data_IF_361747034769
#
_entry.id   IF_361747034769
#
_cell.length_a   1.000
_cell.length_b   1.000
_cell.length_c   1.000
_cell.angle_alpha   90.00
_cell.angle_beta   90.00
_cell.angle_gamma   90.00
#
_symmetry.space_group_name_H-M   'P 1'
#
loop_
_entity.id
_entity.type
_entity.pdbx_description
1 polymer ?
#
# COMPACT_ATOMS: atom_id res chain seq x y z
N UNK A 1 66.08 26.78 2.78
CA UNK A 1 65.79 26.14 1.44
C UNK A 1 64.99 26.32 1.06
N UNK A 2 64.85 27.55 -0.30
CA UNK A 2 63.79 27.53 -0.74
C UNK A 2 63.94 27.15 -2.20
N UNK A 3 62.80 26.81 -2.94
CA UNK A 3 63.14 26.01 -4.63
C UNK A 3 62.15 25.64 -4.72
N UNK A 4 60.82 26.07 -5.32
CA UNK A 4 60.31 26.38 -6.89
C UNK A 4 59.96 24.88 -6.98
N UNK A 5 58.66 25.17 -7.13
CA UNK A 5 57.90 24.63 -8.55
C UNK A 5 56.42 25.04 -8.46
N UNK A 6 56.03 26.04 -9.71
CA UNK A 6 54.81 26.20 -9.93
C UNK A 6 54.82 26.51 -11.00
N UNK A 7 54.72 25.58 -12.02
CA UNK A 7 53.82 25.74 -13.14
C UNK A 7 52.51 25.01 -13.83
N UNK A 8 51.92 26.11 -14.08
CA UNK A 8 50.77 25.97 -14.92
C UNK A 8 49.38 24.50 -14.49
N UNK A 9 48.12 24.82 -14.04
CA UNK A 9 47.16 23.91 -14.37
C UNK A 9 46.35 25.59 -13.76
N UNK A 10 45.29 25.76 -14.36
CA UNK A 10 44.21 27.20 -14.08
C UNK A 10 43.38 26.73 -12.93
N UNK A 11 43.41 27.23 -11.95
CA UNK A 11 42.36 27.67 -11.22
C UNK A 11 40.84 27.70 -11.90
N UNK A 12 40.16 25.98 -12.38
CA UNK A 12 38.85 25.94 -11.98
C UNK A 12 38.40 25.90 -11.07
N UNK A 13 37.56 26.85 -10.14
CA UNK A 13 36.60 27.19 -9.19
C UNK A 13 36.00 25.97 -9.71
N UNK A 14 35.85 24.61 -9.15
CA UNK A 14 34.54 23.52 -8.81
C UNK A 14 34.07 23.81 -8.06
N UNK A 15 32.36 24.30 -8.46
CA UNK A 15 31.83 24.40 -7.31
C UNK A 15 31.65 23.71 -6.33
N UNK A 16 31.33 23.86 -4.89
CA UNK A 16 31.33 23.47 -3.71
C UNK A 16 29.66 22.26 -3.54
N UNK A 17 28.83 22.67 -5.53
CA UNK A 17 27.29 21.85 -5.23
C UNK A 17 28.01 20.41 -5.69
N UNK A 18 28.85 20.04 -5.97
CA UNK A 18 29.37 18.97 -6.58
C UNK A 18 29.88 17.85 -5.64
N UNK A 19 30.85 18.40 -4.54
CA UNK A 19 30.87 17.58 -3.67
C UNK A 19 30.38 17.10 -2.32
N UNK A 20 29.45 18.38 -2.26
CA UNK A 20 27.92 17.74 -1.31
C UNK A 20 27.44 16.87 -2.00
N UNK A 21 26.74 16.83 -3.34
CA UNK A 21 26.15 15.68 -3.77
C UNK A 21 27.08 14.50 -4.01
N UNK A 22 27.94 14.37 -4.25
CA UNK A 22 28.74 13.21 -3.83
C UNK A 22 28.63 12.18 -3.06
N UNK A 23 28.80 13.04 -1.56
CA UNK A 23 28.54 12.66 -0.39
C UNK A 23 27.46 12.61 0.46
N UNK A 24 26.35 13.09 -0.10
CA UNK A 24 25.00 12.77 0.24
C UNK A 24 24.56 11.66 -0.58
N UNK A 25 25.18 11.23 -1.96
CA UNK A 25 24.64 9.99 -2.86
C UNK A 25 25.12 9.18 -2.14
N UNK A 26 26.69 9.48 -1.63
CA UNK A 26 27.50 8.36 -0.87
C UNK A 26 26.60 7.71 0.66
N UNK A 27 26.31 8.53 1.29
CA UNK A 27 25.82 8.54 2.31
C UNK A 27 24.60 7.78 1.80
N UNK A 28 23.70 8.28 0.96
CA UNK A 28 22.46 7.16 0.37
C UNK A 28 22.73 5.42 -0.46
N UNK A 29 23.69 5.30 -0.44
CA UNK A 29 23.67 4.34 -1.02
C UNK A 29 24.42 2.70 -0.21
N UNK A 30 24.57 3.74 1.18
CA UNK A 30 25.38 3.18 2.34
C UNK A 30 24.25 2.67 3.55
N UNK A 31 23.36 3.20 3.07
CA UNK A 31 21.94 3.04 4.14
C UNK A 31 21.13 1.82 4.23
N UNK A 32 21.56 0.42 3.80
CA UNK A 32 21.09 -0.62 3.39
C UNK A 32 20.53 -1.06 5.08
N UNK A 33 21.43 -0.83 6.11
CA UNK A 33 21.02 -1.71 7.38
C UNK A 33 20.79 -0.90 8.77
N UNK A 34 20.61 0.37 9.18
CA UNK A 34 20.95 1.09 10.37
C UNK A 34 20.14 2.65 10.53
N UNK A 35 18.74 2.38 9.42
CA UNK A 35 17.73 3.53 10.33
C UNK A 35 17.30 3.16 11.59
N UNK A 36 17.98 3.04 12.48
CA UNK A 36 17.71 2.90 13.91
C UNK A 36 17.29 4.59 14.55
N UNK A 37 17.47 5.39 14.25
CA UNK A 37 16.95 6.57 14.52
C UNK A 37 15.96 7.68 13.66
N UNK A 38 14.84 7.83 13.95
CA UNK A 38 13.67 8.53 13.41
C UNK A 38 14.01 10.21 13.76
N UNK A 39 15.36 10.35 14.19
CA UNK A 39 16.05 11.88 14.30
C UNK A 39 16.41 11.97 12.87
N UNK A 40 16.53 11.78 11.78
CA UNK A 40 17.18 11.88 10.98
C UNK A 40 16.37 12.78 9.91
N UNK A 41 15.12 12.05 9.57
CA UNK A 41 14.30 12.41 8.46
C UNK A 41 13.68 13.26 8.21
N UNK A 42 13.41 14.17 9.33
CA UNK A 42 12.65 15.68 9.47
C UNK A 42 13.72 16.60 8.89
N UNK A 43 14.52 16.52 9.31
CA UNK A 43 16.01 17.15 9.28
C UNK A 43 16.62 17.21 7.79
N UNK A 44 16.62 15.92 7.18
CA UNK A 44 17.02 15.71 5.72
C UNK A 44 16.02 16.64 5.08
N UNK A 45 14.75 16.22 5.27
CA UNK A 45 13.90 16.73 4.64
C UNK A 45 14.15 18.52 4.49
N UNK A 46 14.22 18.98 5.54
CA UNK A 46 14.14 20.38 5.34
C UNK A 46 15.56 20.58 4.79
N UNK A 47 16.62 19.67 4.72
CA UNK A 47 17.92 20.44 4.60
C UNK A 47 17.84 20.47 3.06
N UNK A 48 17.09 19.12 3.08
CA UNK A 48 16.79 18.97 1.65
C UNK A 48 16.30 20.03 0.41
N UNK A 49 15.28 20.73 1.13
CA UNK A 49 13.89 21.94 0.69
C UNK A 49 14.80 22.81 0.41
N UNK A 50 16.10 23.35 1.65
CA UNK A 50 16.61 24.41 1.42
C UNK A 50 17.82 24.11 0.61
N UNK A 51 18.63 23.55 0.49
CA UNK A 51 19.64 23.52 -0.06
C UNK A 51 18.99 23.36 -2.25
N UNK A 52 17.72 22.68 -2.07
CA UNK A 52 16.69 22.48 -3.40
C UNK A 52 17.27 21.32 -4.50
N UNK A 53 17.79 20.21 -3.00
CA UNK A 53 18.00 18.92 -3.67
C UNK A 53 16.90 18.30 -3.45
N UNK A 54 16.38 17.87 -4.71
CA UNK A 54 15.03 16.58 -5.02
C UNK A 54 14.92 15.61 -4.43
N UNK A 55 15.82 14.96 -5.11
CA UNK A 55 16.45 13.71 -4.29
C UNK A 55 15.81 13.04 -2.88
N UNK A 56 16.92 14.27 -2.12
CA UNK A 56 16.98 14.10 -0.70
C UNK A 56 15.65 14.15 -0.12
N UNK A 57 14.98 14.96 -0.42
CA UNK A 57 13.95 15.58 0.02
C UNK A 57 12.58 14.87 0.01
N UNK A 58 12.84 13.90 -1.32
CA UNK A 58 11.99 12.82 -2.51
C UNK A 58 12.07 11.41 -0.93
N UNK A 59 13.57 11.35 -1.22
CA UNK A 59 13.90 9.97 -0.09
C UNK A 59 13.32 10.32 1.02
N UNK A 60 13.53 11.38 1.98
CA UNK A 60 13.19 11.20 3.04
C UNK A 60 11.54 11.36 2.99
N UNK A 61 11.00 11.88 2.43
CA UNK A 61 9.60 11.73 2.70
C UNK A 61 9.03 10.77 2.16
N UNK A 62 9.70 9.48 1.30
CA UNK A 62 9.37 8.04 1.47
C UNK A 62 9.66 7.43 2.13
N UNK A 63 10.84 7.63 2.60
CA UNK A 63 11.06 6.47 4.09
C UNK A 63 9.98 6.98 5.28
N UNK A 64 9.40 8.39 5.45
CA UNK A 64 7.93 8.69 5.75
C UNK A 64 7.00 8.06 5.47
N UNK A 65 6.81 8.30 4.41
CA UNK A 65 5.78 7.02 4.22
C UNK A 65 5.61 5.64 4.36
N UNK A 66 6.16 5.09 3.97
CA UNK A 66 6.70 3.60 4.29
C UNK A 66 6.60 3.54 5.84
N UNK A 67 7.11 4.20 6.59
CA UNK A 67 7.19 4.22 8.09
C UNK A 67 6.24 4.98 8.99
N UNK A 68 4.92 5.51 8.25
CA UNK A 68 4.29 6.29 8.98
C UNK A 68 4.05 6.14 9.97
N UNK A 69 3.19 4.87 10.65
CA UNK A 69 2.19 4.29 11.95
C UNK A 69 3.37 4.64 13.05
N UNK A 70 4.61 4.36 12.90
CA UNK A 70 5.58 4.23 13.86
C UNK A 70 5.87 5.78 14.05
N UNK A 71 6.51 6.57 13.05
CA UNK A 71 6.68 7.74 13.33
C UNK A 71 5.68 9.03 13.84
N UNK A 72 4.47 8.96 13.13
CA UNK A 72 3.45 9.50 13.56
C UNK A 72 2.88 9.86 15.00
N UNK A 73 3.46 8.45 15.46
CA UNK A 73 3.41 8.71 17.71
C UNK A 73 4.85 9.15 18.33
N UNK A 74 5.99 9.14 17.08
CA UNK A 74 6.86 9.90 17.72
C UNK A 74 6.60 11.61 18.22
N UNK A 75 7.86 12.08 18.57
CA UNK A 75 7.99 13.46 18.85
C UNK A 75 8.67 14.17 18.34
N UNK A 76 9.23 13.73 17.13
CA UNK A 76 9.47 14.10 15.51
C UNK A 76 9.23 14.74 14.67
N UNK A 77 7.26 13.74 15.01
CA UNK A 77 6.65 14.02 14.13
C UNK A 77 5.37 15.66 14.67
N UNK A 78 5.62 15.49 15.59
CA UNK A 78 5.25 16.76 16.60
C UNK A 78 5.79 18.20 16.01
N UNK A 79 7.28 18.28 15.80
CA UNK A 79 8.28 19.31 15.18
C UNK A 79 8.05 19.27 14.27
N UNK A 80 7.86 18.43 12.99
CA UNK A 80 7.72 18.93 11.55
C UNK A 80 7.35 20.10 10.92
N UNK A 81 7.54 20.47 10.18
CA UNK A 81 7.26 21.14 9.11
C UNK A 81 5.80 21.53 8.70
N UNK A 82 4.67 22.38 8.74
CA UNK A 82 3.26 21.97 8.38
C UNK A 82 3.19 21.73 6.87
N UNK A 83 3.88 22.34 5.83
CA UNK A 83 4.23 21.84 4.54
C UNK A 83 4.75 20.14 3.87
N UNK A 84 4.99 19.59 5.14
CA UNK A 84 5.56 18.44 4.73
C UNK A 84 4.46 17.48 5.60
N UNK A 85 3.69 18.20 6.52
CA UNK A 85 2.54 17.54 6.82
C UNK A 85 1.67 17.13 6.13
N UNK A 86 1.16 18.19 5.61
CA UNK A 86 0.50 18.54 4.16
C UNK A 86 0.77 17.78 2.38
N UNK A 87 1.78 17.98 2.60
CA UNK A 87 2.15 16.63 1.40
C UNK A 87 2.54 15.23 1.89
N UNK A 88 1.99 14.72 2.93
CA UNK A 88 2.01 13.76 3.42
C UNK A 88 0.70 13.28 3.52
N UNK A 89 0.06 14.15 4.01
CA UNK A 89 -1.69 13.97 4.05
C UNK A 89 -2.56 13.94 2.25
N UNK A 90 -1.81 14.64 1.53
CA UNK A 90 -2.02 14.38 0.79
C UNK A 90 -0.99 13.33 -0.48
N UNK A 91 -0.74 13.20 -0.06
CA UNK A 91 -0.18 11.73 -0.82
C UNK A 91 -0.67 10.36 -0.62
N UNK A 92 -0.86 9.92 -2.11
CA UNK A 92 -1.71 8.83 -2.25
C UNK A 92 -1.37 7.53 -1.84
N UNK A 93 -0.26 7.57 -0.99
CA UNK A 93 0.46 6.11 -0.86
C UNK A 93 0.76 6.03 0.89
N UNK A 94 0.11 7.20 1.66
CA UNK A 94 0.15 6.98 2.59
C UNK A 94 -0.42 5.74 3.39
N UNK A 95 -0.15 4.67 3.95
CA UNK A 95 -0.51 3.90 4.39
C UNK A 95 -0.98 3.99 5.89
N UNK A 96 -1.95 3.41 6.90
CA UNK A 96 -2.10 3.48 8.07
C UNK A 96 -2.69 2.28 8.20
N UNK A 97 -1.58 1.30 8.24
CA UNK A 97 -2.52 -0.17 8.48
C UNK A 97 -1.59 -0.06 9.83
N UNK A 98 -2.83 -0.39 11.40
CA UNK A 98 -2.05 -1.03 12.45
C UNK A 98 -1.70 -2.87 12.19
N UNK A 99 -0.79 -2.76 12.81
CA UNK A 99 -0.04 -4.25 12.47
C UNK A 99 -1.15 -5.53 12.78
N UNK A 100 -1.92 -5.41 13.13
CA UNK A 100 -3.55 -6.86 13.54
C UNK A 100 -4.37 -6.19 12.74
N UNK A 101 -4.53 -5.46 11.84
CA UNK A 101 -5.55 -4.77 11.02
C UNK A 101 -5.89 -5.10 9.78
N UNK A 102 -6.71 -5.97 9.18
CA UNK A 102 -6.99 -5.46 7.77
C UNK A 102 -6.68 -4.03 7.60
N UNK A 103 -6.36 -3.85 6.15
CA UNK A 103 -5.89 -2.72 5.62
C UNK A 103 -7.04 -2.06 4.99
N UNK A 104 -8.28 -1.80 5.25
CA UNK A 104 -9.63 -0.97 5.47
C UNK A 104 -9.41 0.51 5.26
N UNK A 105 -10.03 0.98 4.08
CA UNK A 105 -9.92 2.44 4.08
C UNK A 105 -10.17 3.43 5.32
N UNK A 106 -11.14 2.61 5.94
CA UNK A 106 -11.55 3.47 6.87
C UNK A 106 -10.18 3.62 8.06
N UNK A 107 -10.09 2.73 7.86
CA UNK A 107 -8.23 2.51 9.36
C UNK A 107 -7.43 3.21 9.00
N UNK A 108 -7.27 3.40 8.20
CA UNK A 108 -6.46 3.96 7.43
C UNK A 108 -6.66 5.37 7.72
N UNK A 109 -7.44 6.64 7.05
CA UNK A 109 -8.24 7.64 7.08
C UNK A 109 -8.25 7.74 8.73
N UNK A 110 -8.79 6.94 9.14
CA UNK A 110 -8.79 7.04 11.36
C UNK A 110 -7.55 7.58 11.80
N UNK A 111 -6.28 6.68 11.43
CA UNK A 111 -4.77 6.75 11.47
C UNK A 111 -4.59 7.74 11.47
N UNK A 112 -4.41 8.62 10.04
CA UNK A 112 -4.40 9.99 9.32
C UNK A 112 -4.94 10.95 10.53
N UNK A 113 -6.13 10.76 10.40
CA UNK A 113 -6.48 11.63 11.36
C UNK A 113 -6.33 11.93 12.37
N UNK A 114 -6.02 10.61 13.12
CA UNK A 114 -5.45 10.98 15.05
C UNK A 114 -3.71 11.43 14.53
N UNK A 115 -2.94 11.53 13.56
CA UNK A 115 -2.00 11.90 13.46
C UNK A 115 -1.72 13.59 13.71
N UNK A 116 -3.07 13.89 12.49
CA UNK A 116 -2.93 15.14 12.57
C UNK A 116 -3.84 15.81 13.55
N UNK A 117 -4.68 15.36 14.23
CA UNK A 117 -5.41 16.27 15.76
C UNK A 117 -4.46 16.17 16.61
N UNK A 118 -3.22 14.85 16.53
CA UNK A 118 -1.96 14.81 17.72
C UNK A 118 -1.35 16.50 17.44
N UNK A 119 -1.21 16.20 16.08
CA UNK A 119 0.08 17.14 15.44
C UNK A 119 -0.80 18.70 16.08
N UNK A 120 -2.00 19.27 15.29
CA UNK A 120 -2.42 20.34 15.64
C UNK A 120 -2.66 20.63 17.44
N UNK A 121 -3.07 19.41 18.11
CA UNK A 121 -2.89 20.22 19.48
C UNK A 121 -1.91 19.85 19.92
N UNK A 122 -0.66 19.97 19.61
CA UNK A 122 0.67 19.96 20.21
C UNK A 122 0.98 21.40 20.12
N UNK A 123 0.49 22.30 18.81
CA UNK A 123 0.85 23.83 19.32
C UNK A 123 -0.88 24.69 18.98
N UNK A 124 -2.22 24.12 19.47
CA UNK A 124 -3.01 24.50 19.03
C UNK A 124 -3.08 26.32 18.54
N UNK A 125 -2.09 27.25 19.18
CA UNK A 125 -1.74 28.52 18.94
C UNK A 125 -1.84 29.26 17.19
N UNK A 126 -0.78 27.98 16.52
CA UNK A 126 -0.29 28.36 15.57
C UNK A 126 -0.46 27.48 14.79
N UNK A 127 -1.48 26.46 15.23
CA UNK A 127 -1.69 25.38 13.82
C UNK A 127 -3.42 25.15 13.90
N UNK A 128 -4.26 25.50 14.53
CA UNK A 128 -5.73 25.43 14.51
C UNK A 128 -5.94 25.86 13.51
N UNK A 129 -5.81 27.14 12.94
CA UNK A 129 -5.66 27.62 11.79
C UNK A 129 -5.31 27.05 10.29
N UNK A 130 -4.58 25.94 10.54
CA UNK A 130 -4.43 24.80 9.41
C UNK A 130 -5.02 23.60 9.39
N UNK A 131 -5.75 23.45 10.59
CA UNK A 131 -6.44 22.28 11.01
C UNK A 131 -8.07 21.94 9.38
N UNK A 132 -8.64 23.04 8.96
CA UNK A 132 -9.51 23.04 7.97
C UNK A 132 -8.64 21.89 6.38
N UNK A 133 -7.30 22.56 6.45
CA UNK A 133 -6.84 21.91 4.87
C UNK A 133 -6.21 20.96 5.28
N UNK A 134 -5.62 20.52 6.67
CA UNK A 134 -5.13 19.11 6.44
C UNK A 134 -5.95 18.09 6.25
N UNK A 135 -8.14 18.31 6.97
CA UNK A 135 -8.78 17.62 7.05
C UNK A 135 -9.11 17.49 5.56
N UNK A 136 -9.31 18.38 4.40
CA UNK A 136 -9.04 19.03 3.28
C UNK A 136 -8.92 17.17 2.55
N UNK A 137 -7.15 16.91 2.57
CA UNK A 137 -6.49 15.99 2.72
C UNK A 137 -7.34 14.72 3.12
N UNK A 138 -7.34 14.95 3.79
CA UNK A 138 -8.18 13.26 4.83
C UNK A 138 -9.36 12.85 3.92
N UNK A 139 -9.62 11.79 3.33
CA UNK A 139 -10.99 11.39 2.75
C UNK A 139 -11.97 11.01 4.65
N UNK A 140 -12.24 12.18 4.49
CA UNK A 140 -13.33 11.74 5.97
C UNK A 140 -14.58 11.11 5.28
N UNK A 141 -15.25 11.00 4.13
CA UNK A 141 -16.31 10.28 3.44
C UNK A 141 -15.73 9.03 3.87
N UNK A 142 -14.43 8.36 3.88
CA UNK A 142 -14.48 6.64 3.77
C UNK A 142 -14.52 6.29 5.30
N UNK A 143 -14.71 7.60 6.67
CA UNK A 143 -14.75 7.24 8.20
C UNK A 143 -15.61 6.78 8.26
N UNK A 144 -15.85 5.87 9.47
CA UNK A 144 -17.04 4.87 9.81
C UNK A 144 -17.92 6.25 10.58
N UNK A 145 -19.72 6.03 10.22
CA UNK A 145 -20.42 7.50 10.56
C UNK A 145 -20.08 7.31 12.00
N UNK A 146 -19.95 6.52 12.83
CA UNK A 146 -19.94 6.44 14.10
C UNK A 146 -18.53 6.92 15.07
N UNK A 147 -17.47 7.31 13.62
CA UNK A 147 -16.87 7.90 13.96
C UNK A 147 -16.42 9.55 13.48
N UNK A 148 -17.05 9.82 12.83
CA UNK A 148 -17.29 11.07 11.76
C UNK A 148 -18.54 12.23 13.06
N UNK A 149 -19.52 10.61 13.63
CA UNK A 149 -20.13 11.57 15.03
C UNK A 149 -19.04 11.53 16.46
N UNK A 150 -17.91 10.97 16.42
CA UNK A 150 -17.35 11.06 17.64
C UNK A 150 -16.37 12.48 17.53
N UNK A 151 -15.72 12.74 16.17
CA UNK A 151 -14.83 13.86 15.37
C UNK A 151 -15.44 15.15 15.53
N UNK A 152 -17.11 14.82 15.44
CA UNK A 152 -17.77 16.47 15.81
C UNK A 152 -17.71 17.08 17.16
N UNK A 153 -17.53 16.25 17.95
CA UNK A 153 -17.60 16.53 19.04
C UNK A 153 -16.33 16.28 19.73
N UNK A 154 -15.33 16.55 18.85
CA UNK A 154 -13.84 16.65 19.60
C UNK A 154 -13.73 18.21 19.56
N UNK A 155 -12.52 18.27 20.96
CA UNK A 155 -12.21 19.64 21.00
C UNK A 155 -11.70 20.95 19.99
N UNK A 156 -10.62 20.32 19.24
CA UNK A 156 -10.06 21.13 18.04
C UNK A 156 -11.31 21.05 17.14
N UNK A 157 -12.14 20.50 16.35
CA UNK A 157 -13.06 20.42 15.81
C UNK A 157 -14.07 21.81 15.93
N UNK A 158 -14.79 21.56 17.19
CA UNK A 158 -15.51 22.31 17.95
C UNK A 158 -14.85 24.01 17.76
N UNK A 159 -13.67 24.11 17.39
CA UNK A 159 -12.78 25.40 17.66
C UNK A 159 -13.13 26.26 16.53
N UNK A 160 -13.02 24.91 15.52
CA UNK A 160 -12.78 25.57 14.45
C UNK A 160 -13.94 25.29 13.53
N UNK A 161 -15.15 26.44 13.11
CA UNK A 161 -16.18 26.39 12.17
C UNK A 161 -15.94 25.82 10.68
N UNK A 162 -15.27 25.96 9.61
CA UNK A 162 -14.52 25.32 8.98
C UNK A 162 -14.43 23.82 8.59
N UNK A 163 -13.47 23.07 9.98
CA UNK A 163 -13.02 21.71 10.29
C UNK A 163 -15.29 21.26 10.19
N UNK A 164 -15.42 22.05 10.95
CA UNK A 164 -16.90 21.55 11.45
C UNK A 164 -17.90 21.12 10.37
N UNK A 165 -17.71 22.12 9.55
CA UNK A 165 -18.11 22.48 8.08
C UNK A 165 -17.98 20.95 7.40
N UNK A 166 -16.53 20.44 7.75
CA UNK A 166 -15.75 19.79 6.42
C UNK A 166 -16.74 18.31 7.23
N UNK A 167 -16.29 18.16 8.41
CA UNK A 167 -17.00 16.70 8.87
C UNK A 167 -18.45 16.93 8.75
N UNK A 168 -19.48 17.42 8.83
CA UNK A 168 -21.04 17.13 8.79
C UNK A 168 -21.63 16.93 7.62
N UNK A 169 -20.49 17.93 6.16
CA UNK A 169 -20.41 17.23 4.81
C UNK A 169 -20.04 16.15 4.56
N UNK A 170 -19.38 15.18 4.95
CA UNK A 170 -18.86 13.94 5.09
C UNK A 170 -19.68 12.99 6.07
N UNK A 171 -20.71 13.57 6.73
CA UNK A 171 -21.84 12.93 7.30
C UNK A 171 -22.79 12.82 6.17
N UNK A 172 -22.92 13.60 5.36
CA UNK A 172 -24.12 13.18 4.21
C UNK A 172 -23.94 12.73 3.12
N UNK A 173 -22.52 12.33 3.03
CA UNK A 173 -21.98 11.88 1.69
C UNK A 173 -21.76 10.42 1.83
N UNK A 174 -22.21 9.49 1.08
CA UNK A 174 -22.59 7.81 1.23
C UNK A 174 -21.01 7.78 0.39
N UNK A 175 -19.81 7.05 1.07
CA UNK A 175 -18.98 6.86 0.39
C UNK A 175 -19.21 4.95 -0.53
N UNK A 176 -18.65 5.04 -1.88
CA UNK A 176 -18.91 3.87 -2.37
C UNK A 176 -17.30 2.63 -1.94
N UNK A 177 -17.73 1.43 -1.53
CA UNK A 177 -16.75 0.91 -1.48
C UNK A 177 -16.60 0.08 -2.44
N UNK A 178 -15.39 0.15 -3.20
CA UNK A 178 -14.97 -0.78 -4.32
C UNK A 178 -14.17 -1.62 -4.03
N UNK A 179 -14.68 -2.90 -4.46
CA UNK A 179 -13.32 -3.78 -4.10
C UNK A 179 -13.01 -3.92 -5.63
N UNK A 180 -11.47 -3.80 -5.94
CA UNK A 180 -10.55 -4.18 -6.68
C UNK A 180 -9.63 -5.64 -6.93
N UNK A 181 -10.05 -6.20 -7.88
CA UNK A 181 -9.11 -7.37 -7.71
C UNK A 181 -8.34 -7.95 -8.98
N UNK A 182 -7.47 -8.29 -8.50
CA UNK A 182 -6.36 -9.00 -9.77
C UNK A 182 -5.72 -10.21 -9.67
N UNK A 183 -5.73 -11.04 -10.64
CA UNK A 183 -5.46 -12.52 -11.01
C UNK A 183 -4.18 -12.60 -11.30
N UNK A 184 -3.04 -13.49 -10.87
CA UNK A 184 -2.22 -13.68 -11.54
C UNK A 184 -2.06 -14.75 -12.55
N UNK A 185 -0.88 -14.70 -12.96
CA UNK A 185 -0.82 -16.08 -14.06
C UNK A 185 -0.87 -16.99 -13.11
N UNK A 186 -0.76 -18.29 -14.07
CA UNK A 186 -1.27 -19.62 -13.77
C UNK A 186 0.48 -20.11 -13.32
N UNK A 187 0.48 -20.41 -12.38
CA UNK A 187 1.77 -21.41 -12.18
C UNK A 187 2.02 -23.09 -12.37
N UNK A 188 2.79 -23.79 -12.77
CA UNK A 188 2.92 -24.81 -12.90
C UNK A 188 1.89 -25.06 -13.89
N UNK A 189 1.38 -24.27 -14.86
CA UNK A 189 0.12 -24.41 -15.90
C UNK A 189 0.83 -25.44 -17.16
N UNK A 190 2.35 -25.53 -17.22
CA UNK A 190 3.22 -25.97 -18.53
C UNK A 190 2.41 -27.91 -19.24
N UNK A 191 1.57 -28.03 -19.47
CA UNK A 191 1.10 -28.70 -20.21
C UNK A 191 1.41 -30.25 -19.40
N UNK A 192 2.48 -30.78 -19.47
CA UNK A 192 2.66 -32.17 -18.93
C UNK A 192 2.29 -33.23 -17.91
N UNK A 193 1.23 -32.18 -17.15
CA UNK A 193 0.78 -32.82 -16.05
C UNK A 193 -0.86 -32.52 -16.74
N UNK A 194 -1.67 -33.26 -17.60
CA UNK A 194 -2.83 -32.83 -17.92
C UNK A 194 -3.79 -34.15 -17.38
N UNK A 195 -3.61 -34.46 -16.05
CA UNK A 195 -4.96 -35.27 -15.79
C UNK A 195 -5.56 -34.26 -15.10
N UNK A 196 -6.23 -33.32 -15.38
CA UNK A 196 -7.16 -32.23 -13.71
C UNK A 196 -8.28 -33.55 -13.84
N UNK A 197 -8.00 -33.73 -12.52
CA UNK A 197 -9.32 -34.46 -11.82
C UNK A 197 -10.39 -33.18 -11.56
N UNK A 198 -9.70 -32.13 -11.16
CA UNK A 198 -11.48 -31.31 -10.57
C UNK A 198 -10.36 -29.70 -10.62
N UNK A 199 -11.24 -28.71 -11.19
CA UNK A 199 -10.59 -27.33 -11.12
C UNK A 199 -11.50 -26.64 -10.03
N UNK A 200 -10.70 -25.15 -9.57
CA UNK A 200 -11.31 -24.68 -8.10
C UNK A 200 -11.13 -23.34 -8.65
N UNK A 201 -12.21 -22.92 -8.06
CA UNK A 201 -11.69 -21.05 -8.13
C UNK A 201 -12.78 -20.61 -6.78
N UNK A 202 -12.16 -20.33 -5.59
CA UNK A 202 -12.28 -19.92 -4.55
C UNK A 202 -13.29 -18.61 -4.72
N UNK A 203 -13.03 -17.80 -5.96
CA UNK A 203 -14.20 -16.55 -5.62
C UNK A 203 -15.28 -16.64 -6.26
N UNK A 204 -15.83 -18.12 -6.68
CA UNK A 204 -17.41 -18.34 -6.54
C UNK A 204 -17.84 -17.88 -5.08
N UNK A 205 -17.26 -18.48 -4.25
CA UNK A 205 -17.98 -18.91 -3.12
C UNK A 205 -17.83 -18.12 -1.76
N UNK A 206 -16.27 -17.28 -2.10
CA UNK A 206 -15.57 -16.64 -0.78
C UNK A 206 -15.84 -14.98 -1.59
N UNK A 207 -16.71 -14.09 -0.72
CA UNK A 207 -16.26 -12.68 -1.44
C UNK A 207 -15.27 -12.05 -0.89
N UNK A 208 -14.76 -11.26 -2.23
CA UNK A 208 -13.73 -10.56 -2.28
C UNK A 208 -13.33 -9.89 -0.86
N UNK A 209 -14.00 -8.87 -0.16
CA UNK A 209 -13.89 -8.95 0.99
C UNK A 209 -13.25 -9.83 2.17
N UNK A 210 -13.35 -11.13 1.69
CA UNK A 210 -12.97 -11.66 2.62
C UNK A 210 -11.09 -12.01 2.85
N UNK A 211 -10.27 -12.67 3.67
CA UNK A 211 -9.02 -12.58 3.53
C UNK A 211 -8.69 -14.13 4.35
N UNK A 212 -7.16 -14.50 3.84
CA UNK A 212 -6.88 -15.86 4.70
C UNK A 212 -6.36 -15.60 5.87
N UNK A 213 -6.74 -16.25 6.98
CA UNK A 213 -6.78 -16.14 8.34
C UNK A 213 -5.63 -17.29 8.83
N UNK A 214 -5.73 -18.77 8.10
CA UNK A 214 -5.15 -19.52 8.41
C UNK A 214 -5.38 -20.74 7.19
N UNK A 215 -3.85 -21.01 6.77
CA UNK A 215 -3.94 -22.38 5.83
C UNK A 215 -3.04 -23.38 6.47
N UNK A 216 -3.69 -24.50 5.88
CA UNK A 216 -3.23 -25.90 6.04
C UNK A 216 -2.56 -26.19 4.81
N UNK A 217 -0.92 -27.21 4.60
CA UNK A 217 -0.59 -27.77 3.41
C UNK A 217 -0.74 -29.08 3.34
N UNK A 218 -1.21 -29.71 2.77
CA UNK A 218 -0.27 -31.22 2.53
C UNK A 218 0.58 -30.99 1.29
N UNK A 219 2.33 -31.89 1.76
CA UNK A 219 2.96 -32.39 0.88
C UNK A 219 2.91 -33.47 -0.02
N UNK A 220 3.12 -33.69 -0.62
CA UNK A 220 2.96 -34.82 -1.18
C UNK A 220 4.68 -35.49 -1.67
N UNK A 221 4.86 -36.38 -2.36
CA UNK A 221 6.33 -37.04 -3.55
C UNK A 221 5.76 -37.12 -4.41
N UNK A 222 6.00 -36.72 -5.77
CA UNK A 222 6.44 -36.36 -7.07
C UNK A 222 7.85 -36.74 -8.04
N UNK A 223 8.02 -37.36 -8.77
CA UNK A 223 9.41 -38.07 -9.19
C UNK A 223 10.49 -37.70 -8.18
N UNK A 224 10.19 -38.60 -6.88
CA UNK A 224 10.98 -38.44 -5.39
C UNK A 224 11.16 -36.87 -4.58
N UNK A 225 10.66 -36.06 -5.51
CA UNK A 225 10.58 -34.83 -4.87
C UNK A 225 9.35 -34.26 -4.09
N UNK A 226 9.22 -33.11 -3.31
CA UNK A 226 8.15 -33.33 -2.21
C UNK A 226 7.84 -31.83 -3.33
N UNK A 227 6.01 -31.86 -3.35
CA UNK A 227 5.52 -31.15 -4.20
C UNK A 227 4.48 -30.94 -3.35
N UNK A 228 3.57 -29.70 -3.37
CA UNK A 228 2.10 -29.61 -2.71
C UNK A 228 0.87 -30.34 -3.79
N UNK A 229 0.16 -30.96 -2.39
CA UNK A 229 -0.57 -32.26 -2.54
C UNK A 229 -2.06 -31.52 -2.60
N UNK A 230 -2.46 -30.53 -1.70
CA UNK A 230 -3.31 -30.06 -1.02
C UNK A 230 -3.73 -28.78 -0.44
N UNK A 231 -4.55 -28.29 0.06
CA UNK A 231 -4.06 -27.42 0.76
C UNK A 231 -5.69 -26.82 1.37
N UNK A 232 -5.81 -26.49 2.64
CA UNK A 232 -7.29 -25.77 3.29
C UNK A 232 -7.05 -24.53 3.56
N UNK A 233 -7.88 -23.52 3.42
CA UNK A 233 -7.63 -21.76 3.33
C UNK A 233 -8.90 -21.62 4.21
N UNK A 234 -8.53 -21.24 5.64
CA UNK A 234 -9.57 -20.72 6.23
C UNK A 234 -9.81 -18.91 6.02
N UNK A 235 -10.74 -18.45 6.07
CA UNK A 235 -10.97 -17.31 5.75
C UNK A 235 -11.67 -16.33 6.80
N UNK A 236 -11.24 -15.28 7.34
CA UNK A 236 -11.30 -14.17 8.37
C UNK A 236 -12.82 -14.31 9.09
N UNK A 237 -13.88 -14.46 7.40
CA UNK A 237 -14.99 -13.93 7.85
C UNK A 237 -15.71 -15.80 8.06
N UNK A 238 -15.19 -17.27 8.30
CA UNK A 238 -15.17 -18.50 8.46
C UNK A 238 -15.63 -19.10 7.43
N UNK A 239 -15.30 -18.85 6.15
CA UNK A 239 -15.16 -19.57 4.90
C UNK A 239 -14.11 -20.52 5.20
N UNK A 240 -14.25 -21.92 4.83
CA UNK A 240 -12.91 -22.83 4.54
C UNK A 240 -13.35 -23.48 3.46
N UNK A 241 -12.37 -22.92 2.72
CA UNK A 241 -12.15 -23.83 1.14
C UNK A 241 -10.96 -25.21 1.42
N UNK A 242 -11.25 -26.08 0.79
CA UNK A 242 -9.96 -27.26 0.63
C UNK A 242 -10.09 -27.80 -0.94
N UNK A 243 -8.83 -27.87 -1.53
CA UNK A 243 -8.41 -28.42 -2.53
C UNK A 243 -6.88 -29.57 -2.29
N UNK A 244 -7.04 -30.40 -3.46
CA UNK A 244 -6.43 -31.69 -3.43
C UNK A 244 -6.80 -32.93 -2.73
N UNK A 245 -5.27 -33.01 -2.10
CA UNK A 245 -5.96 -34.39 -0.95
C UNK A 245 -4.63 -34.57 0.12
N UNK A 246 -5.45 -34.36 1.46
CA UNK A 246 -4.86 -34.53 2.64
C UNK A 246 -4.37 -35.57 3.17
N UNK A 247 -4.60 -36.84 2.69
CA UNK A 247 -3.99 -37.80 3.44
C UNK A 247 -2.69 -39.12 2.89
N UNK A 248 -1.83 -37.89 2.60
CA UNK A 248 -0.41 -38.47 2.06
C UNK A 248 0.51 -39.29 2.92
N UNK A 249 0.31 -39.34 3.88
CA UNK A 249 1.37 -39.85 5.42
C UNK A 249 2.37 -38.74 4.92
N UNK A 250 3.03 -38.09 4.68
CA UNK A 250 3.70 -36.72 4.75
C UNK A 250 3.84 -35.39 5.32
N UNK A 251 4.28 -34.89 5.36
CA UNK A 251 4.58 -33.34 5.96
C UNK A 251 3.26 -32.32 5.35
N UNK A 252 2.83 -32.00 7.08
CA UNK A 252 1.34 -31.25 6.80
C UNK A 252 2.00 -29.72 7.89
N UNK A 253 2.29 -28.63 6.91
CA UNK A 253 2.41 -27.26 7.45
C UNK A 253 0.81 -26.40 7.75
N UNK A 254 1.15 -25.68 8.87
CA UNK A 254 -0.18 -24.80 9.26
C UNK A 254 0.43 -23.45 9.78
N UNK A 255 -0.34 -22.55 9.88
CA UNK A 255 -0.15 -21.13 9.88
C UNK A 255 -1.80 -20.61 10.56
N UNK A 256 -1.53 -19.57 11.75
CA UNK A 256 -2.46 -18.93 11.80
C UNK A 256 -2.62 -17.24 11.59
N UNK A 257 -2.91 -16.20 11.26
CA UNK A 257 -2.35 -14.93 11.03
C UNK A 257 -3.64 -14.17 11.69
N UNK A 258 -3.06 -13.20 12.68
CA UNK A 258 -3.42 -12.30 12.66
C UNK A 258 -3.17 -10.64 12.13
N UNK A 259 -2.98 -10.57 10.47
CA UNK A 259 -2.38 -9.97 9.77
C UNK A 259 -2.80 -10.89 8.10
N UNK A 260 -2.55 -9.90 6.91
CA UNK A 260 -2.79 -10.15 5.71
C UNK A 260 -1.32 -10.52 5.09
N UNK A 261 -1.75 -11.66 4.32
CA UNK A 261 -0.55 -12.00 2.97
C UNK A 261 -0.76 -10.78 1.80
N UNK A 262 0.51 -10.84 1.95
CA UNK A 262 0.84 -9.74 0.86
C UNK A 262 1.55 -9.58 -0.40
N UNK A 263 2.71 -10.42 -0.54
CA UNK A 263 2.93 -11.36 -1.65
C UNK A 263 3.49 -12.89 -1.40
N UNK A 264 3.50 -13.97 -2.60
CA UNK A 264 4.11 -14.76 -2.53
C UNK A 264 5.12 -15.13 -3.41
N UNK A 265 6.68 -16.02 -2.38
CA UNK A 265 7.18 -16.03 -3.77
C UNK A 265 7.18 -17.71 -3.80
N UNK A 266 7.17 -17.74 -5.33
CA UNK A 266 6.62 -19.33 -5.85
C UNK A 266 7.80 -20.02 -6.59
N UNK A 267 7.86 -21.57 -5.87
CA UNK A 267 8.76 -22.62 -6.75
C UNK A 267 8.05 -23.52 -7.87
N UNK A 268 7.75 -23.11 -8.96
CA UNK A 268 7.26 -23.97 -9.80
C UNK A 268 7.84 -24.68 -11.14
N UNK A 269 7.44 -26.09 -11.74
CA UNK A 269 7.71 -26.76 -12.93
C UNK A 269 6.43 -27.42 -13.11
N UNK A 270 6.39 -28.62 -13.06
CA UNK A 270 5.34 -28.95 -13.65
C UNK A 270 4.35 -29.18 -12.16
N UNK A 271 4.55 -28.84 -10.98
CA UNK A 271 4.23 -29.34 -9.61
C UNK A 271 4.36 -27.66 -9.23
N UNK A 272 3.64 -27.36 -8.25
CA UNK A 272 4.19 -26.13 -7.47
C UNK A 272 4.99 -26.97 -6.47
N UNK A 273 6.31 -26.82 -6.05
CA UNK A 273 7.09 -27.50 -5.51
C UNK A 273 7.39 -26.66 -4.34
N UNK A 274 7.66 -25.16 -4.05
CA UNK A 274 7.27 -24.22 -2.99
C UNK A 274 6.56 -23.05 -3.05
N UNK A 275 5.94 -22.91 -1.86
CA UNK A 275 5.73 -21.50 -1.47
C UNK A 275 6.11 -21.05 -0.48
N UNK A 276 6.30 -20.14 -0.43
CA UNK A 276 6.97 -18.50 0.51
C UNK A 276 6.08 -17.66 0.76
N UNK A 277 5.39 -17.03 1.97
CA UNK A 277 4.26 -16.26 2.01
C UNK A 277 4.92 -14.84 2.94
N UNK A 278 4.57 -14.01 2.53
CA UNK A 278 4.84 -12.53 2.95
C UNK A 278 3.85 -11.72 3.23
N UNK A 279 4.27 -11.55 4.52
CA UNK A 279 2.98 -10.76 5.53
C UNK A 279 3.10 -9.14 5.40
N UNK A 280 2.26 -8.46 5.97
CA UNK A 280 1.84 -6.97 6.42
C UNK A 280 2.54 -6.67 8.00
N UNK A 281 3.22 -7.70 8.37
CA UNK A 281 4.09 -7.50 9.19
C UNK A 281 5.83 -7.92 9.00
N UNK A 282 6.35 -8.19 7.66
CA UNK A 282 7.61 -8.73 6.87
C UNK A 282 7.39 -9.67 8.07
N UNK A 283 6.74 -10.54 7.85
CA UNK A 283 6.99 -12.07 8.55
C UNK A 283 6.89 -12.93 7.27
N UNK A 284 7.71 -13.77 7.25
CA UNK A 284 7.91 -14.83 6.05
C UNK A 284 7.46 -15.90 6.52
N UNK A 285 7.24 -16.53 6.27
CA UNK A 285 6.08 -17.95 6.09
C UNK A 285 6.42 -19.23 5.48
N UNK A 286 6.92 -20.26 5.87
CA UNK A 286 7.67 -21.08 4.70
C UNK A 286 9.25 -20.93 4.83
N UNK A 287 9.74 -21.33 3.64
CA UNK A 287 9.47 -21.97 2.87
C UNK A 287 8.44 -23.42 2.87
N UNK A 288 8.02 -23.95 2.26
CA UNK A 288 6.70 -24.93 2.61
C UNK A 288 6.83 -25.53 0.97
N UNK A 289 7.73 -26.65 0.97
CA UNK A 289 7.58 -27.59 0.03
C UNK A 289 9.29 -27.75 -0.37
N UNK A 290 9.21 -28.32 -1.47
CA UNK A 290 10.71 -28.98 -1.87
C UNK A 290 11.44 -28.09 -2.77
N UNK A 291 12.64 -28.10 -2.91
CA UNK A 291 13.76 -27.73 -3.71
C UNK A 291 14.10 -27.48 -5.24
N UNK A 292 12.34 -27.47 -5.83
CA UNK A 292 12.64 -28.29 -7.55
C UNK A 292 11.91 -26.87 -7.77
N UNK A 293 11.63 -26.56 -8.87
CA UNK A 293 11.12 -25.39 -9.59
C UNK A 293 11.57 -24.10 -10.07
N UNK A 294 11.55 -23.82 -10.90
CA UNK A 294 12.11 -21.90 -11.30
C UNK A 294 10.93 -21.17 -10.09
N UNK A 295 11.82 -20.47 -9.76
CA UNK A 295 11.61 -19.09 -8.47
C UNK A 295 11.19 -18.07 -9.23
N UNK A 296 9.46 -17.68 -9.21
CA UNK A 296 8.49 -16.35 -9.28
C UNK A 296 8.33 -15.86 -8.05
N UNK A 297 8.55 -14.48 -8.20
CA UNK A 297 7.79 -13.52 -7.52
C UNK A 297 6.32 -13.28 -7.90
N UNK A 298 5.30 -13.26 -7.28
CA UNK A 298 3.79 -12.74 -6.93
C UNK A 298 3.42 -12.13 -5.80
N UNK A 299 2.49 -10.79 -6.24
CA UNK A 299 2.42 -10.10 -5.05
C UNK A 299 2.14 -8.46 -5.60
N UNK A 300 1.22 -7.65 -4.97
CA UNK A 300 1.13 -6.29 -5.08
C UNK A 300 2.01 -5.23 -4.84
N UNK A 301 3.64 -5.91 -5.75
CA UNK A 301 4.28 -5.10 -5.77
C UNK A 301 5.19 -4.34 -6.87
N UNK A 302 3.93 -3.27 -7.32
CA UNK A 302 4.51 -1.99 -8.44
C UNK A 302 4.88 -0.70 -7.74
N UNK A 303 5.58 -0.08 -8.95
CA UNK A 303 5.91 1.28 -8.19
C UNK A 303 4.81 2.11 -7.95
N UNK A 304 3.47 1.46 -8.10
CA UNK A 304 2.08 2.01 -7.50
C UNK A 304 1.88 1.48 -6.36
N UNK A 305 2.53 1.04 -5.31
CA UNK A 305 2.06 0.33 -3.94
C UNK A 305 0.63 0.49 -3.36
N UNK A 306 -0.64 -0.11 -4.14
CA UNK A 306 -1.54 -0.25 -3.49
C UNK A 306 -1.76 -1.45 -3.05
N UNK A 307 -1.76 -1.71 -1.54
CA UNK A 307 -1.13 -2.98 -0.93
C UNK A 307 -2.78 -3.66 -0.72
N UNK A 308 -2.46 -4.43 -1.83
CA UNK A 308 -3.70 -5.95 -2.30
C UNK A 308 -3.18 -6.80 -1.11
N UNK A 309 -4.27 -7.53 -0.69
CA UNK A 309 -4.10 -8.94 0.16
C UNK A 309 -4.19 -10.01 -0.55
N UNK A 310 -3.82 -11.39 -0.50
CA UNK A 310 -4.67 -12.64 -0.78
C UNK A 310 -5.67 -12.88 -0.14
N UNK A 311 -6.62 -13.10 -0.97
CA UNK A 311 -7.74 -13.40 -1.32
C UNK A 311 -8.46 -14.44 -1.36
N UNK A 312 -8.22 -14.66 -2.59
CA UNK A 312 -8.41 -16.14 -2.69
C UNK A 312 -7.61 -17.12 -3.59
N UNK A 313 -7.77 -18.35 -4.51
CA UNK A 313 -7.26 -19.08 -5.07
C UNK A 313 -8.14 -19.93 -6.28
N UNK A 314 -7.27 -20.30 -7.24
CA UNK A 314 -7.56 -20.99 -8.45
C UNK A 314 -6.74 -22.02 -8.98
N UNK A 315 -7.33 -22.68 -9.63
CA UNK A 315 -6.23 -23.90 -9.67
C UNK A 315 -6.84 -25.15 -10.74
N UNK A 316 -6.30 -26.60 -10.64
CA UNK A 316 -6.21 -27.65 -10.79
C UNK A 316 -6.11 -29.09 -9.71
N UNK A 317 -6.67 -29.46 -9.63
CA UNK A 317 -6.52 -30.54 -8.78
C UNK A 317 -5.71 -31.88 -9.93
N UNK A 318 -4.41 -32.07 -9.88
CA UNK A 318 -4.22 -33.29 -10.35
C UNK A 318 -4.06 -34.68 -10.15
N UNK A 319 -4.08 -35.79 -11.12
CA UNK A 319 -3.85 -37.11 -10.18
C UNK A 319 -2.74 -37.27 -11.42
N UNK A 320 -1.92 -37.88 -10.30
CA UNK A 320 -0.05 -37.96 -10.83
C UNK A 320 0.36 -38.67 -9.96
N UNK A 321 1.05 -40.34 -10.37
CA UNK A 321 1.96 -40.98 -9.55
C UNK A 321 0.91 -41.40 -8.61
N UNK A 322 -0.24 -41.45 -8.99
CA UNK A 322 -1.17 -42.21 -7.71
C UNK A 322 -1.69 -41.74 -7.03
N UNK A 323 -1.27 -40.53 -6.93
CA UNK A 323 -2.14 -39.35 -5.33
C UNK A 323 -2.06 -38.15 -6.60
N UNK A 324 -3.39 -37.00 -5.62
CA UNK A 324 -3.71 -36.04 -6.23
C UNK A 324 -2.24 -35.03 -5.89
N UNK A 325 -2.29 -33.98 -6.96
CA UNK A 325 -1.50 -32.88 -6.34
C UNK A 325 -2.37 -31.12 -7.00
N UNK A 326 -1.85 -30.15 -6.59
CA UNK A 326 -1.79 -29.15 -7.01
C UNK A 326 -1.25 -28.75 -8.51
N UNK A 327 -2.18 -27.93 -9.26
CA UNK A 327 -1.51 -27.79 -10.39
C UNK A 327 -2.41 -26.36 -10.95
N UNK A 328 -1.38 -25.51 -11.90
CA UNK A 328 -2.22 -24.54 -12.98
C UNK A 328 -2.55 -23.36 -11.36
N UNK A 329 -1.91 -23.22 -10.15
CA UNK A 329 -2.44 -22.24 -9.40
C UNK A 329 -2.33 -20.98 -9.74
N UNK A 330 -3.27 -20.10 -9.14
CA UNK A 330 -3.45 -18.65 -9.10
C UNK A 330 -3.92 -18.42 -8.12
N UNK A 331 -3.16 -17.32 -7.48
CA UNK A 331 -3.93 -16.51 -6.70
C UNK A 331 -4.54 -14.88 -7.47
N UNK A 332 -5.36 -14.62 -6.69
CA UNK A 332 -6.14 -13.80 -6.44
C UNK A 332 -6.24 -12.74 -5.32
N UNK A 333 -5.26 -11.30 -5.80
CA UNK A 333 -5.18 -10.51 -4.92
C UNK A 333 -5.96 -9.33 -4.80
N UNK A 334 -6.82 -8.55 -3.86
CA UNK A 334 -7.78 -7.79 -3.77
C UNK A 334 -7.14 -6.39 -2.84
N UNK A 335 -8.21 -5.06 -3.16
CA UNK A 335 -7.51 -3.83 -2.25
C UNK A 335 -9.19 -3.27 -2.60
N UNK A 336 -9.36 -2.50 -1.38
CA UNK A 336 -10.73 -1.71 -1.55
C UNK A 336 -9.79 -0.30 -1.28
N UNK A 337 -11.05 0.23 -2.64
CA UNK A 337 -10.66 1.74 -2.64
C UNK A 337 -12.21 1.99 -2.00
N UNK A 338 -11.57 3.79 -1.92
CA UNK A 338 -13.51 4.45 -1.36
C UNK A 338 -13.21 5.59 -2.73
N UNK A 339 -14.56 5.20 -3.14
CA UNK A 339 -15.18 6.39 -4.42
C UNK A 339 -15.74 7.29 -3.61
N UNK A 340 -15.55 8.83 -3.68
CA UNK A 340 -16.57 9.51 -3.13
C UNK A 340 -17.36 10.15 -4.41
N UNK A 341 -18.80 9.85 -4.31
CA UNK A 341 -19.24 10.80 -5.57
C UNK A 341 -19.27 12.05 -5.47
N UNK A 342 -18.99 12.13 -6.55
CA UNK A 342 -19.00 13.97 -6.27
C UNK A 342 -19.91 14.69 -6.49
N UNK A 343 -20.47 15.66 -6.39
CA UNK A 343 -21.74 15.67 -6.40
C UNK A 343 -22.46 16.12 -7.52
N UNK A 344 -23.14 15.22 -8.05
CA UNK A 344 -24.03 15.94 -9.39
C UNK A 344 -24.44 17.29 -9.29
N UNK A 345 -23.75 17.53 -10.25
CA UNK A 345 -23.92 19.16 -10.61
C UNK A 345 -25.03 18.70 -11.52
N UNK A 346 -26.12 19.52 -11.11
CA UNK A 346 -27.26 19.47 -11.70
C UNK A 346 -27.12 20.83 -12.84
N UNK A 347 -27.89 20.93 -13.80
CA UNK A 347 -27.41 21.88 -15.22
C UNK A 347 -28.44 23.26 -14.67
N UNK A 348 -28.89 23.21 -13.36
CA UNK A 348 -29.55 24.30 -12.50
C UNK A 348 -28.47 25.50 -12.13
N UNK A 349 -27.16 24.74 -11.84
CA UNK A 349 -26.10 25.66 -11.27
C UNK A 349 -25.64 26.25 -12.19
N UNK A 350 -25.59 26.05 -13.64
CA UNK A 350 -25.31 27.07 -14.60
C UNK A 350 -25.79 28.47 -15.27
N UNK A 351 -27.22 28.27 -13.98
CA UNK A 351 -28.01 29.30 -14.52
C UNK A 351 -27.89 31.00 -13.61
N UNK A 352 -26.79 31.01 -13.16
CA UNK A 352 -26.57 31.83 -12.61
C UNK A 352 -24.88 32.64 -13.07
N UNK A 353 -24.37 32.48 -14.43
CA UNK A 353 -24.27 33.38 -15.13
C UNK A 353 -24.68 34.35 -16.03
N UNK A 354 -24.29 34.89 -15.41
CA UNK A 354 -25.32 36.84 -16.12
C UNK A 354 -24.99 37.33 -17.52
N UNK A 355 -26.45 37.14 -17.62
CA UNK A 355 -26.53 37.89 -19.03
C UNK A 355 -25.44 39.20 -18.93
N UNK A 356 -25.08 39.52 -20.01
CA UNK A 356 -24.20 40.86 -20.05
C UNK A 356 -22.83 41.24 -21.13
N UNK A 357 -23.03 40.70 -22.34
CA UNK A 357 -22.37 41.60 -23.12
C UNK A 357 -22.74 41.64 -24.69
N UNK A 358 -22.71 42.68 -24.58
CA UNK A 358 -23.04 43.53 -26.71
C UNK A 358 -22.80 42.67 -27.44
N UNK A 359 -23.09 41.84 -27.94
CA UNK A 359 -22.59 40.85 -29.71
C UNK A 359 -23.84 42.11 -30.68
N UNK A 360 -23.59 43.84 -30.14
CA UNK A 360 -23.73 43.86 -31.89
C UNK A 360 -22.34 45.07 -32.08
N UNK A 361 -22.02 44.10 -33.54
CA UNK A 361 -21.13 44.73 -34.49
C UNK A 361 -20.16 44.08 -35.22
N UNK A 362 -20.40 43.86 -36.41
CA UNK A 362 -19.48 43.77 -37.23
C UNK A 362 -19.88 42.44 -37.76
N UNK A 363 -20.60 42.12 -39.24
CA UNK A 363 -20.70 42.13 -40.63
C UNK A 363 -20.61 41.89 -41.34
N UNK A 364 -21.79 41.55 -42.54
CA UNK A 364 -21.48 40.86 -43.73
C UNK A 364 -20.09 41.14 -44.94
N UNK A 365 -19.57 40.03 -45.05
CA UNK A 365 -19.64 40.12 -46.23
C UNK A 365 -19.89 38.47 -46.94
N UNK A 366 -20.92 38.75 -48.40
CA UNK A 366 -20.91 37.68 -49.07
C UNK A 366 -19.86 37.72 -50.33
N UNK A 367 -19.49 36.59 -50.54
CA UNK A 367 -18.88 35.98 -51.76
C UNK A 367 -17.94 35.10 -52.09
#
# INVERSE_FOLDING_TARGET
MLGEYFSGREVSFTPCHKMMSLSAYNLTRGWDTNCQLSWNCADIYNLGKQIGEEFMFKSAMKYFIDNFVMLSKSVEFLNMPAEMIFELVNAENVQFVEPDSVPIPANQEQGILHAVLRYVGHNENKRLALLPGFMQGIRLPALLPSMLTKLKEHKLVKKSPDSLALVEKALTVKPELIIVSLWSRPFAGGGQVFNIVQRFNDAIEVPLTAYVKAMKMHMRRWGGRQVWGGFEVTHGNGYIVQHGGKDYGHEVYEFVLGEVITSVDINAGFMIDRITFNTSKNRVLGPYGGSGGSTYHNGHSGKDKLSGYLVCSSGGVVDTQGSLGINSLKFIWAHIEVRIPEPIITASDYSDIDSGEDLSACGDISD
#
